data_IF_796316975019
#
_entry.id   IF_796316975019
#
_cell.length_a   1.000
_cell.length_b   1.000
_cell.length_c   1.000
_cell.angle_alpha   90.00
_cell.angle_beta   90.00
_cell.angle_gamma   90.00
#
_symmetry.space_group_name_H-M   'P 1'
#
loop_
_entity.id
_entity.type
_entity.pdbx_description
1 polymer ?
#
# COMPACT_ATOMS: atom_id res chain seq x y z
N UNK A 1 4.00 -5.65 -6.29
CA UNK A 1 4.23 -4.61 -7.24
C UNK A 1 4.58 -6.19 -8.65
N UNK A 2 5.58 -6.66 -8.33
CA UNK A 2 6.16 -8.13 -9.05
C UNK A 2 7.16 -7.24 -9.74
N UNK A 3 7.68 -6.55 -9.36
CA UNK A 3 8.31 -5.06 -9.54
C UNK A 3 9.87 -5.30 -10.25
N UNK A 4 9.53 -5.27 -11.77
CA UNK A 4 10.86 -5.99 -13.01
C UNK A 4 10.88 -7.10 -13.37
N UNK A 5 9.97 -7.72 -12.62
CA UNK A 5 9.49 -9.04 -12.87
C UNK A 5 7.97 -9.59 -13.01
N UNK A 6 7.52 -8.93 -14.56
CA UNK A 6 6.09 -9.36 -14.24
C UNK A 6 4.92 -7.86 -13.56
N UNK A 7 5.71 -6.98 -13.23
CA UNK A 7 4.54 -6.32 -12.33
C UNK A 7 5.43 -4.93 -12.89
N UNK A 8 4.58 -3.85 -11.88
CA UNK A 8 5.10 -2.11 -11.99
C UNK A 8 4.58 -1.81 -10.41
N UNK A 9 6.26 -1.58 -9.91
CA UNK A 9 6.02 -0.86 -8.14
C UNK A 9 5.94 0.10 -8.04
N UNK A 10 5.55 1.60 -9.07
CA UNK A 10 4.94 3.03 -8.98
C UNK A 10 2.99 2.39 -9.07
N UNK A 11 2.55 1.01 -9.32
CA UNK A 11 0.98 0.80 -9.32
C UNK A 11 0.48 0.34 -8.31
N UNK A 12 0.83 -0.10 -7.27
CA UNK A 12 0.19 -1.21 -6.41
C UNK A 12 -0.95 -0.41 -5.78
N UNK A 13 -0.36 1.01 -5.30
CA UNK A 13 -1.94 1.97 -4.83
C UNK A 13 -2.82 1.83 -5.77
N UNK A 14 -2.70 2.60 -7.88
CA UNK A 14 -3.25 2.67 -8.15
C UNK A 14 -4.21 1.52 -8.71
N UNK A 15 -3.29 0.31 -9.08
CA UNK A 15 -4.14 -0.62 -9.28
C UNK A 15 -5.58 -1.73 -8.23
N UNK A 16 -5.07 -1.02 -7.05
CA UNK A 16 -6.02 -1.59 -5.52
C UNK A 16 -7.47 -0.53 -6.00
N UNK A 17 -7.53 0.58 -6.21
CA UNK A 17 -8.44 1.49 -6.19
C UNK A 17 -8.97 1.35 -7.42
N UNK A 18 -8.40 1.51 -9.14
CA UNK A 18 -8.76 0.94 -10.26
C UNK A 18 -9.72 -0.35 -10.20
N UNK A 19 -9.11 -0.96 -9.25
CA UNK A 19 -9.77 -2.49 -8.91
C UNK A 19 -11.21 -2.25 -8.34
N UNK A 20 -11.14 -1.71 -7.19
CA UNK A 20 -12.17 -1.35 -6.32
C UNK A 20 -13.53 -0.55 -7.15
N UNK A 21 -12.98 0.24 -7.97
CA UNK A 21 -13.84 1.23 -8.71
C UNK A 21 -14.87 0.39 -9.81
N UNK A 22 -13.83 -0.71 -10.42
CA UNK A 22 -14.15 -1.34 -11.66
C UNK A 22 -15.65 -2.53 -11.27
N UNK A 23 -14.95 -3.04 -10.04
CA UNK A 23 -15.65 -3.97 -8.87
C UNK A 23 -17.25 -3.30 -8.68
N UNK A 24 -16.85 -1.97 -8.65
CA UNK A 24 -18.21 -0.88 -8.08
C UNK A 24 -18.89 -1.04 -9.20
N UNK A 25 -18.77 -0.74 -10.46
CA UNK A 25 -19.39 -0.44 -11.62
C UNK A 25 -19.96 -1.80 -12.48
N UNK A 26 -19.53 -2.56 -11.80
CA UNK A 26 -20.26 -3.75 -12.25
C UNK A 26 -20.87 -4.70 -11.62
N UNK A 27 -20.67 -4.41 -10.01
CA UNK A 27 -21.61 -5.29 -8.83
C UNK A 27 -22.30 -4.42 -8.11
N UNK A 28 -22.09 -2.93 -8.29
CA UNK A 28 -22.93 -2.35 -7.80
C UNK A 28 -22.29 -1.93 -6.25
N UNK A 29 -23.09 -1.42 -5.37
CA UNK A 29 -22.63 -1.33 -3.76
C UNK A 29 -21.96 -2.63 -2.97
N UNK A 30 -21.36 -2.49 -2.12
CA UNK A 30 -20.92 -4.26 -1.32
C UNK A 30 -22.64 -4.20 -0.55
N UNK A 31 -22.74 -5.32 -0.22
CA UNK A 31 -23.73 -5.99 1.05
C UNK A 31 -23.63 -5.07 2.66
N UNK A 32 -22.39 -5.10 2.55
CA UNK A 32 -22.36 -4.36 3.99
C UNK A 32 -21.82 -2.87 4.33
N UNK A 33 -22.39 -2.30 3.04
CA UNK A 33 -22.55 -1.41 3.60
C UNK A 33 -24.10 -0.94 3.90
N UNK A 34 -23.92 -0.43 4.99
CA UNK A 34 -25.34 0.20 5.50
C UNK A 34 -25.93 1.07 5.04
N UNK A 35 -25.14 2.41 4.53
CA UNK A 35 -25.67 3.62 4.14
C UNK A 35 -25.19 4.08 2.59
N UNK A 36 -26.65 4.46 2.30
CA UNK A 36 -26.36 4.19 0.53
C UNK A 36 -25.88 5.15 -0.16
N UNK A 37 -25.19 6.47 0.54
CA UNK A 37 -24.05 6.96 0.35
C UNK A 37 -22.65 7.14 0.29
N UNK A 38 -22.02 5.69 0.69
CA UNK A 38 -20.60 5.59 1.07
C UNK A 38 -20.15 4.86 0.24
N UNK A 39 -19.11 4.29 0.11
CA UNK A 39 -18.23 2.98 -0.46
C UNK A 39 -17.57 2.50 0.69
N UNK A 40 -17.69 3.10 2.08
CA UNK A 40 -16.85 3.19 3.04
C UNK A 40 -16.33 1.63 3.65
N UNK A 41 -17.00 0.25 3.66
CA UNK A 41 -16.91 -1.02 3.62
C UNK A 41 -15.56 -1.08 2.63
N UNK A 42 -16.24 -0.92 1.41
CA UNK A 42 -15.33 -1.52 -0.08
C UNK A 42 -13.99 -0.72 0.02
N UNK A 43 -13.80 0.57 0.64
CA UNK A 43 -12.88 1.35 1.11
C UNK A 43 -11.79 1.01 2.16
N UNK A 44 -12.07 0.83 3.00
CA UNK A 44 -11.44 0.13 4.61
C UNK A 44 -11.04 -1.58 3.73
N UNK A 45 -11.97 -2.45 2.83
CA UNK A 45 -11.24 -3.37 2.47
C UNK A 45 -10.15 -3.62 1.43
N UNK A 46 -10.15 -2.60 0.65
CA UNK A 46 -9.17 -2.10 -0.58
C UNK A 46 -7.86 -1.53 0.27
N UNK A 47 -7.73 -0.31 1.13
CA UNK A 47 -6.76 -0.15 1.56
C UNK A 47 -6.20 -1.11 2.46
N UNK A 48 -6.73 -1.63 3.23
CA UNK A 48 -5.98 -2.96 3.74
C UNK A 48 -5.03 -3.46 3.31
N UNK A 49 -5.43 -4.10 1.67
CA UNK A 49 -4.52 -4.92 0.74
C UNK A 49 -3.34 -4.50 1.11
N UNK A 50 -2.99 -2.76 0.75
CA UNK A 50 -1.53 -2.66 0.57
C UNK A 50 -1.02 -2.25 2.14
N UNK A 51 -1.86 -1.95 3.24
CA UNK A 51 -0.96 -1.24 4.46
C UNK A 51 -1.09 -2.44 5.25
N UNK A 52 -2.45 -2.80 6.51
CA UNK A 52 -2.28 -3.33 7.29
C UNK A 52 -2.13 -4.72 7.29
N UNK A 53 -2.85 -5.74 6.05
CA UNK A 53 -2.61 -6.81 5.45
C UNK A 53 -0.62 -7.51 5.01
N UNK A 54 -0.17 -7.07 4.28
CA UNK A 54 0.95 -7.03 4.07
C UNK A 54 1.81 -6.85 5.19
N UNK A 55 1.70 -6.23 5.92
CA UNK A 55 2.16 -6.11 7.29
C UNK A 55 2.03 -6.85 8.54
N UNK A 56 0.89 -7.61 8.66
CA UNK A 56 0.07 -8.87 9.13
C UNK A 56 1.01 -10.14 8.67
N UNK A 57 1.07 -10.48 7.26
CA UNK A 57 1.70 -11.45 6.65
C UNK A 57 2.95 -11.58 7.19
N UNK A 58 3.95 -10.38 6.76
CA UNK A 58 5.04 -10.26 6.64
C UNK A 58 5.87 -9.86 8.49
N UNK A 59 5.05 -10.19 9.58
CA UNK A 59 5.22 -9.93 11.21
C UNK A 59 5.50 -8.68 11.07
N UNK A 60 5.56 -7.52 10.50
CA UNK A 60 5.67 -6.28 10.48
C UNK A 60 4.23 -5.15 11.51
N UNK A 61 3.48 -5.44 11.26
CA UNK A 61 2.50 -5.11 11.88
C UNK A 61 1.81 -4.36 13.24
N UNK A 62 3.27 -4.51 14.46
CA UNK A 62 3.59 -3.87 15.41
C UNK A 62 4.05 -2.46 15.47
N UNK A 63 5.01 -2.48 13.97
CA UNK A 63 5.64 -0.94 13.98
C UNK A 63 4.84 -0.04 12.72
N UNK A 64 4.39 -1.33 11.28
CA UNK A 64 3.68 -0.04 10.25
C UNK A 64 2.36 -0.56 9.95
N UNK A 65 1.90 0.07 8.79
CA UNK A 65 0.95 -0.81 8.25
C UNK A 65 -0.84 -0.13 8.42
N UNK A 66 -0.47 0.87 9.13
CA UNK A 66 -1.85 1.37 9.71
C UNK A 66 -1.16 3.25 10.47
N UNK A 67 -2.43 4.03 10.63
CA UNK A 67 -2.47 5.10 11.32
C UNK A 67 -2.85 5.06 12.54
N UNK A 68 -2.12 4.72 13.41
CA UNK A 68 -2.09 4.11 15.11
C UNK A 68 -1.41 4.62 16.12
N UNK A 69 -1.41 5.00 17.15
CA UNK A 69 -0.68 5.26 18.04
C UNK A 69 0.51 4.23 18.23
N UNK A 70 1.62 4.28 18.42
CA UNK A 70 2.97 3.72 18.64
C UNK A 70 3.25 3.09 17.85
N UNK A 71 2.98 3.25 16.58
CA UNK A 71 3.45 2.90 15.13
C UNK A 71 4.44 4.29 14.93
N UNK A 72 5.10 3.16 13.68
CA UNK A 72 6.19 4.87 13.19
C UNK A 72 4.99 5.76 12.08
N UNK A 73 5.16 6.89 12.20
CA UNK A 73 4.84 8.07 11.86
C UNK A 73 5.10 7.68 10.04
N UNK A 74 5.01 7.00 9.25
CA UNK A 74 4.78 6.85 8.02
C UNK A 74 3.86 7.06 7.22
N UNK A 75 3.58 8.22 6.60
CA UNK A 75 2.47 8.45 6.62
C UNK A 75 2.52 9.02 5.01
N UNK A 76 1.49 8.73 4.06
CA UNK A 76 1.20 9.88 3.36
C UNK A 76 0.05 10.68 2.54
N UNK A 77 0.39 12.04 3.04
CA UNK A 77 -0.74 13.17 2.34
C UNK A 77 -1.00 12.72 0.72
N UNK A 78 -2.45 13.28 0.27
CA UNK A 78 -2.57 13.32 -0.77
C UNK A 78 -3.64 14.59 -0.77
N UNK A 79 -4.14 15.17 -1.92
CA UNK A 79 -4.98 15.86 -2.42
C UNK A 79 -6.36 14.99 -2.88
N UNK A 80 -7.12 14.74 -2.27
CA UNK A 80 -8.34 14.20 -2.89
C UNK A 80 -8.60 14.14 -4.34
N UNK A 81 -8.54 14.95 -4.99
CA UNK A 81 -8.39 15.21 -6.36
C UNK A 81 -7.14 14.07 -7.17
N UNK A 82 -6.35 13.75 -6.46
CA UNK A 82 -4.93 12.97 -6.66
C UNK A 82 -4.99 11.52 -6.33
N UNK A 83 -5.71 11.15 -5.06
CA UNK A 83 -5.87 9.90 -4.13
C UNK A 83 -5.55 9.08 -5.50
N UNK A 84 -4.74 8.48 -4.84
CA UNK A 84 -4.08 7.06 -5.17
C UNK A 84 -3.31 7.34 -6.80
N UNK A 85 -3.58 8.05 -7.68
CA UNK A 85 -2.98 8.43 -8.44
C UNK A 85 -1.07 8.83 -8.27
N UNK A 86 -1.04 10.56 -7.54
CA UNK A 86 0.07 11.30 -7.38
C UNK A 86 -0.05 11.31 -5.42
N UNK A 87 0.86 11.28 -4.66
CA UNK A 87 0.84 11.70 -3.59
C UNK A 87 1.26 13.25 -3.52
N UNK A 88 0.66 13.68 -2.67
CA UNK A 88 1.68 15.52 -2.23
C UNK A 88 3.08 15.22 -1.52
N UNK A 89 3.47 14.32 -0.55
CA UNK A 89 4.20 14.44 0.30
C UNK A 89 4.15 12.81 0.94
N UNK A 90 5.53 12.27 1.08
CA UNK A 90 5.44 11.27 1.82
C UNK A 90 6.34 10.91 3.50
N UNK A 91 5.95 10.80 4.06
CA UNK A 91 6.59 11.11 5.64
C UNK A 91 6.87 9.61 5.99
N UNK A 92 8.24 9.59 6.61
CA UNK A 92 8.82 8.47 6.94
C UNK A 92 9.52 9.11 8.19
N UNK A 93 8.99 7.96 9.53
CA UNK A 93 9.52 8.10 10.70
C UNK A 93 8.97 9.52 10.93
N UNK A 94 7.97 10.19 10.84
CA UNK A 94 8.37 11.54 11.03
C UNK A 94 8.46 12.34 10.37
N UNK A 95 9.62 12.75 9.71
CA UNK A 95 10.30 13.32 8.68
C UNK A 95 9.84 13.33 7.08
N UNK A 96 9.56 14.15 6.59
CA UNK A 96 9.56 14.40 4.80
C UNK A 96 10.54 13.41 4.01
N UNK A 97 9.92 12.55 3.92
CA UNK A 97 11.29 11.99 2.48
C UNK A 97 11.24 12.18 1.19
N UNK A 98 9.95 12.25 0.99
CA UNK A 98 9.45 12.75 -0.24
C UNK A 98 8.18 13.77 -0.75
N UNK A 99 8.03 14.57 -1.82
CA UNK A 99 7.12 15.61 -1.79
C UNK A 99 7.32 16.15 -3.22
N UNK A 100 5.72 16.71 -3.27
CA UNK A 100 5.69 17.18 -4.98
C UNK A 100 5.89 18.42 -4.91
N UNK A 101 7.13 19.38 -5.91
CA UNK A 101 8.06 20.60 -5.11
C UNK A 101 8.11 21.32 -6.48
N UNK A 102 8.31 22.60 -6.53
CA UNK A 102 8.29 23.09 -7.66
C UNK A 102 10.03 23.46 -7.88
N UNK A 103 9.92 24.60 -8.64
CA UNK A 103 11.56 24.89 -8.84
C UNK A 103 11.90 25.46 -7.77
N UNK A 104 13.00 25.00 -7.41
CA UNK A 104 14.23 25.36 -5.94
C UNK A 104 14.20 26.92 -6.31
N UNK A 105 14.63 27.30 -7.05
CA UNK A 105 15.33 28.93 -7.34
C UNK A 105 13.95 29.86 -7.25
N UNK A 106 12.79 29.72 -7.55
CA UNK A 106 11.45 29.92 -7.45
C UNK A 106 11.91 30.70 -5.84
N UNK A 107 10.84 31.56 -5.73
CA UNK A 107 10.52 32.50 -4.40
C UNK A 107 9.47 31.67 -3.36
N UNK A 108 8.66 31.02 -3.74
CA UNK A 108 7.77 29.72 -3.51
C UNK A 108 8.10 28.12 -3.87
N UNK A 109 7.53 27.66 -3.20
CA UNK A 109 7.62 26.15 -3.40
C UNK A 109 6.56 25.51 -4.74
N UNK A 110 5.60 26.30 -5.13
CA UNK A 110 4.82 26.12 -6.14
C UNK A 110 4.83 26.24 -7.44
N UNK A 111 5.97 27.37 -7.95
CA UNK A 111 6.11 27.69 -9.42
C UNK A 111 6.48 26.18 -9.71
N UNK A 112 5.91 25.87 -11.08
CA UNK A 112 6.78 25.04 -12.27
C UNK A 112 8.13 25.18 -12.61
N UNK A 113 8.72 23.99 -12.37
CA UNK A 113 7.93 22.53 -12.70
C UNK A 113 7.65 21.68 -11.58
N UNK A 114 6.55 21.57 -11.18
CA UNK A 114 6.37 20.46 -9.81
C UNK A 114 6.34 18.99 -9.83
N UNK A 115 7.37 18.07 -9.69
CA UNK A 115 7.97 17.27 -9.47
C UNK A 115 7.78 16.49 -8.55
N UNK A 116 7.99 15.20 -8.24
CA UNK A 116 8.21 14.33 -6.88
C UNK A 116 9.64 14.29 -7.13
N UNK A 117 10.06 15.13 -5.75
CA UNK A 117 11.60 15.09 -5.20
C UNK A 117 12.06 14.60 -3.84
N UNK A 118 13.51 13.92 -3.85
CA UNK A 118 13.70 13.66 -2.58
C UNK A 118 13.60 14.78 -1.36
N UNK A 119 13.73 14.55 -0.33
CA UNK A 119 13.06 15.96 0.48
C UNK A 119 14.52 15.25 1.87
N UNK A 120 14.81 16.43 2.48
CA UNK A 120 15.83 15.84 4.05
C UNK A 120 15.73 14.64 4.74
N UNK A 121 14.45 14.32 4.67
CA UNK A 121 14.52 12.69 5.22
C UNK A 121 15.20 11.56 4.37
N UNK A 122 15.50 11.91 3.37
CA UNK A 122 16.19 10.89 2.02
C UNK A 122 17.40 10.87 2.05
N UNK A 123 18.10 11.80 3.06
CA UNK A 123 19.39 12.28 3.01
C UNK A 123 20.40 11.68 4.37
N UNK A 124 21.81 11.78 4.28
CA UNK A 124 22.55 11.71 5.31
C UNK A 124 22.37 11.14 6.33
N UNK A 125 22.56 11.03 7.14
CA UNK A 125 22.21 10.55 8.83
C UNK A 125 20.46 10.71 9.16
N UNK A 126 19.73 11.87 8.17
CA UNK A 126 18.47 11.37 8.70
C UNK A 126 17.79 10.02 7.87
N UNK A 127 18.27 9.24 7.31
CA UNK A 127 18.08 7.71 6.65
C UNK A 127 17.74 6.91 7.57
N UNK A 128 18.45 7.27 8.66
CA UNK A 128 19.27 6.23 9.92
C UNK A 128 18.12 6.20 10.67
N UNK A 129 17.70 7.50 11.21
CA UNK A 129 16.96 7.73 12.87
C UNK A 129 14.96 7.61 12.26
N UNK A 130 15.03 7.39 10.68
CA UNK A 130 13.17 7.45 10.04
C UNK A 130 12.97 6.17 9.74
N UNK A 131 13.77 5.34 9.46
CA UNK A 131 13.42 4.01 9.36
C UNK A 131 14.49 3.25 10.15
N UNK A 132 13.94 1.70 9.59
CA UNK A 132 14.01 0.73 10.69
C UNK A 132 14.49 -0.47 9.50
N UNK A 133 15.32 -1.30 9.70
CA UNK A 133 15.63 -2.76 8.71
C UNK A 133 14.69 -4.09 9.46
N UNK A 134 13.63 -4.47 9.09
CA UNK A 134 13.19 -5.42 9.46
C UNK A 134 14.04 -7.21 9.21
N UNK A 135 14.21 -7.95 9.79
CA UNK A 135 15.41 -8.42 9.91
C UNK A 135 14.53 -10.06 10.87
N UNK A 136 15.19 -11.16 10.90
CA UNK A 136 14.91 -12.47 11.95
C UNK A 136 15.30 -12.08 12.76
N UNK A 137 14.22 -12.57 14.14
CA UNK A 137 14.56 -12.28 15.70
C UNK A 137 15.92 -13.42 15.71
N UNK A 138 16.57 -14.16 15.13
CA UNK A 138 18.21 -14.63 16.01
C UNK A 138 19.40 -13.74 14.98
N UNK A 139 18.83 -13.09 14.30
CA UNK A 139 19.75 -12.23 13.46
C UNK A 139 19.64 -10.66 14.06
N UNK A 140 18.58 -10.14 14.90
CA UNK A 140 18.43 -8.70 15.81
C UNK A 140 19.72 -9.55 17.21
N UNK A 141 18.55 -10.73 17.75
CA UNK A 141 19.59 -10.94 18.80
C UNK A 141 21.04 -11.11 18.39
N UNK A 142 21.72 -11.62 17.63
CA UNK A 142 23.07 -12.02 17.53
C UNK A 142 23.60 -10.29 16.89
N UNK A 143 22.68 -9.16 17.27
CA UNK A 143 23.11 -7.68 17.15
C UNK A 143 24.20 -7.40 15.95
N UNK A 144 23.19 -7.64 14.53
CA UNK A 144 23.90 -7.38 13.46
C UNK A 144 23.74 -5.88 12.84
N UNK A 145 23.13 -5.20 13.69
CA UNK A 145 23.65 -3.53 13.66
C UNK A 145 24.46 -3.17 13.65
N UNK A 146 25.46 -3.56 15.14
CA UNK A 146 26.40 -3.27 15.29
C UNK A 146 27.78 -4.08 14.80
N UNK A 147 27.61 -5.35 14.45
CA UNK A 147 28.43 -6.31 13.76
C UNK A 147 28.41 -5.67 11.95
N UNK A 148 27.42 -5.20 11.33
CA UNK A 148 27.30 -4.56 10.12
C UNK A 148 27.70 -2.79 10.05
N UNK A 149 28.11 -2.53 11.27
CA UNK A 149 27.85 -0.98 11.18
C UNK A 149 26.36 -0.19 10.53
N UNK A 150 25.48 -0.56 10.96
CA UNK A 150 24.18 0.11 10.18
C UNK A 150 23.76 1.16 11.05
N UNK A 151 23.31 1.86 10.17
CA UNK A 151 23.30 3.44 10.52
C UNK A 151 21.47 3.41 11.20
N UNK A 152 20.41 2.02 10.29
CA UNK A 152 19.08 2.07 10.83
C UNK A 152 19.40 0.93 12.17
N UNK A 153 18.01 1.23 12.77
CA UNK A 153 17.85 0.35 13.21
C UNK A 153 17.57 -1.03 13.31
N UNK A 154 18.03 -2.21 13.88
CA UNK A 154 17.35 -3.57 12.96
C UNK A 154 15.86 -3.52 13.83
N UNK A 155 14.84 -4.33 13.39
CA UNK A 155 13.67 -4.81 14.32
C UNK A 155 13.34 -6.12 14.08
N UNK A 156 12.88 -6.83 14.89
CA UNK A 156 12.72 -8.31 14.46
C UNK A 156 11.44 -8.73 14.15
N UNK A 157 10.90 -9.46 13.03
CA UNK A 157 9.66 -9.64 12.92
C UNK A 157 9.03 -10.73 13.36
N UNK A 158 7.66 -10.64 13.85
CA UNK A 158 6.86 -11.40 14.78
C UNK A 158 5.81 -11.87 13.80
N UNK A 159 5.02 -12.96 14.72
CA UNK A 159 4.00 -13.72 14.69
C UNK A 159 3.52 -14.34 12.89
N UNK A 160 4.41 -14.46 12.19
CA UNK A 160 4.65 -15.19 10.92
C UNK A 160 4.44 -16.39 10.64
N UNK A 161 4.27 -16.87 11.73
CA UNK A 161 3.62 -18.49 11.86
C UNK A 161 2.27 -18.66 12.44
N UNK A 162 1.78 -17.98 13.54
CA UNK A 162 0.55 -18.04 13.92
C UNK A 162 0.10 -17.15 12.72
N UNK A 163 -0.16 -16.18 12.08
CA UNK A 163 -1.08 -15.58 11.01
C UNK A 163 -1.97 -16.31 10.20
N UNK A 164 -3.26 -16.31 9.81
CA UNK A 164 -4.18 -17.11 9.22
C UNK A 164 -4.86 -16.12 8.37
N UNK A 165 -5.47 -16.71 7.53
CA UNK A 165 -6.74 -16.03 6.62
C UNK A 165 -7.66 -15.13 7.72
N UNK A 166 -8.14 -15.76 8.75
CA UNK A 166 -8.89 -15.21 9.40
C UNK A 166 -8.31 -13.76 9.72
N UNK A 167 -7.22 -13.88 10.03
CA UNK A 167 -6.86 -12.78 10.89
C UNK A 167 -6.23 -11.51 9.59
N UNK A 168 -6.85 -11.60 8.50
CA UNK A 168 -6.61 -10.79 7.66
C UNK A 168 -7.88 -9.54 7.19
N UNK A 169 -7.42 -8.09 7.99
CA UNK A 169 -8.52 -7.13 7.89
C UNK A 169 -9.38 -7.45 7.17
N UNK A 170 -10.43 -7.21 7.07
CA UNK A 170 -11.68 -7.10 5.83
C UNK A 170 -11.35 -7.82 4.83
N UNK A 171 -10.72 -8.95 5.12
CA UNK A 171 -10.15 -9.76 3.56
C UNK A 171 -9.47 -11.62 4.29
N UNK A 172 -10.84 -11.64 5.14
CA UNK A 172 -10.86 -13.22 5.77
C UNK A 172 -11.59 -13.97 5.18
N UNK A 173 -12.10 -14.01 4.14
CA UNK A 173 -13.37 -14.99 3.35
C UNK A 173 -12.43 -16.09 3.07
N UNK A 174 -13.09 -17.25 2.91
CA UNK A 174 -12.14 -18.60 2.63
C UNK A 174 -13.46 -19.50 1.97
N UNK A 175 -14.36 -18.70 0.50
CA UNK A 175 -15.04 -19.54 -0.17
C UNK A 175 -14.44 -20.78 -0.87
N UNK A 176 -15.27 -21.76 -0.82
CA UNK A 176 -14.93 -23.50 -1.72
C UNK A 176 -14.52 -22.72 -3.00
N UNK A 177 -13.42 -22.40 -3.29
CA UNK A 177 -12.53 -22.55 -4.89
C UNK A 177 -12.39 -23.70 -5.20
N UNK A 178 -13.30 -23.77 -6.70
CA UNK A 178 -13.33 -24.61 -8.49
C UNK A 178 -12.41 -23.98 -8.65
N UNK A 179 -11.81 -24.37 -9.75
CA UNK A 179 -11.23 -24.05 -10.89
C UNK A 179 -11.39 -25.54 -12.10
N UNK A 180 -12.45 -25.10 -12.76
CA UNK A 180 -12.28 -26.16 -14.23
C UNK A 180 -10.87 -26.55 -14.78
N UNK A 181 -10.54 -27.75 -14.99
CA UNK A 181 -8.85 -28.11 -15.63
C UNK A 181 -8.78 -27.58 -16.72
N UNK A 182 -9.88 -27.69 -17.52
CA UNK A 182 -9.98 -27.52 -19.26
C UNK A 182 -10.64 -26.45 -19.34
N UNK A 183 -11.75 -25.59 -18.65
CA UNK A 183 -12.40 -24.35 -19.39
C UNK A 183 -11.54 -22.92 -18.02
N UNK A 184 -11.07 -23.45 -17.52
CA UNK A 184 -10.61 -22.57 -16.38
C UNK A 184 -11.53 -21.73 -15.67
N UNK A 185 -13.17 -22.39 -16.12
CA UNK A 185 -13.84 -21.22 -15.57
C UNK A 185 -14.14 -21.48 -13.60
N UNK A 186 -13.93 -20.64 -13.08
CA UNK A 186 -13.78 -20.34 -11.43
C UNK A 186 -15.29 -20.40 -10.78
N UNK A 187 -15.10 -21.04 -9.48
CA UNK A 187 -16.10 -20.81 -9.16
C UNK A 187 -15.81 -20.63 -7.62
N UNK A 188 -16.83 -19.87 -6.56
CA UNK A 188 -16.83 -19.36 -4.94
C UNK A 188 -18.17 -19.58 -4.57
N UNK A 189 -17.74 -20.93 -3.85
CA UNK A 189 -18.98 -21.90 -3.31
C UNK A 189 -20.47 -21.98 -4.53
N UNK A 190 -19.70 -22.38 -5.36
CA UNK A 190 -20.77 -22.71 -6.58
C UNK A 190 -21.13 -21.67 -7.73
N UNK A 191 -20.81 -20.78 -7.07
CA UNK A 191 -21.20 -19.08 -7.83
C UNK A 191 -20.14 -18.69 -8.60
N UNK A 192 -20.30 -18.89 -10.28
CA UNK A 192 -19.16 -18.23 -11.26
C UNK A 192 -18.48 -17.20 -10.69
N UNK A 193 -17.05 -16.94 -10.78
CA UNK A 193 -16.53 -15.60 -10.88
C UNK A 193 -16.12 -14.96 -12.10
N UNK A 194 -17.00 -14.44 -12.96
CA UNK A 194 -16.90 -13.71 -14.25
C UNK A 194 -17.23 -12.37 -13.96
N UNK A 195 -16.46 -11.51 -14.87
CA UNK A 195 -16.67 -10.02 -15.46
C UNK A 195 -15.96 -9.66 -16.48
N UNK A 196 -16.80 -8.83 -16.91
CA UNK A 196 -15.94 -8.46 -18.33
C UNK A 196 -14.60 -7.75 -18.11
N UNK A 197 -13.80 -7.36 -19.24
CA UNK A 197 -13.00 -6.25 -19.30
C UNK A 197 -13.30 -4.67 -18.92
N UNK A 198 -12.97 -3.95 -18.50
CA UNK A 198 -13.14 -3.05 -18.87
C UNK A 198 -12.32 -2.12 -19.50
N UNK A 199 -13.20 -1.21 -20.51
CA UNK A 199 -12.28 -0.22 -21.77
C UNK A 199 -11.67 0.89 -21.35
N UNK A 200 -12.07 1.20 -19.65
CA UNK A 200 -11.46 2.23 -19.53
C UNK A 200 -10.96 2.30 -17.94
N UNK A 201 -10.58 2.82 -17.17
CA UNK A 201 -10.08 3.03 -15.87
C UNK A 201 -9.80 4.13 -15.51
N UNK A 202 -10.53 4.77 -14.45
CA UNK A 202 -9.73 5.97 -13.44
C UNK A 202 -8.46 6.32 -13.04
N UNK A 203 -7.50 6.92 -12.87
CA UNK A 203 -6.73 6.64 -12.07
C UNK A 203 -5.33 6.44 -13.42
N UNK A 204 -5.65 7.00 -14.59
CA UNK A 204 -4.87 6.75 -15.75
C UNK A 204 -4.44 7.89 -16.48
N UNK A 205 -5.29 8.12 -17.66
CA UNK A 205 -4.93 9.04 -18.67
C UNK A 205 -5.19 10.51 -18.42
N UNK A 206 -5.71 10.73 -17.32
CA UNK A 206 -5.97 12.40 -16.92
C UNK A 206 -5.08 12.58 -15.57
N UNK A 207 -4.16 11.63 -15.54
CA UNK A 207 -2.89 12.20 -14.40
C UNK A 207 -1.31 11.67 -14.66
N UNK A 208 -1.28 11.21 -16.14
CA UNK A 208 0.11 10.81 -16.23
C UNK A 208 0.13 11.42 -17.92
N UNK A 209 1.28 12.19 -18.01
CA UNK A 209 1.64 12.24 -19.49
C UNK A 209 1.95 11.51 -20.25
N UNK A 210 2.29 10.21 -20.07
CA UNK A 210 2.73 8.71 -20.64
C UNK A 210 1.84 7.97 -19.94
#
# INVERSE_FOLDING_TARGET
SDSQAMGRVGEVVCRTWQTADKMKRQRGALAEETNSSSDNARIKRYIAKYTINPALAHGMSHLVGSVQPGKLADLVLWKPALFGAKPEMVIKGGTIAWAQMGDPNASIPTPQPVVMRPMFGAFGSAVGGTSVIFVSGAAHAANVKEKYGLNKNTEPVHGTRTVSKSDMVHNSLMPKIKVHPETFEVTADGIPLVCEPADSLPLARKFFLF
#
